data_IF_162516504323
#
_entry.id   IF_162516504323
#
_cell.length_a   1.000
_cell.length_b   1.000
_cell.length_c   1.000
_cell.angle_alpha   90.00
_cell.angle_beta   90.00
_cell.angle_gamma   90.00
#
_symmetry.space_group_name_H-M   'P 1'
#
loop_
_entity.id
_entity.type
_entity.pdbx_description
1 polymer ?
#
# COMPACT_ATOMS: atom_id res chain seq x y z
N UNK A 1 -6.43 -8.02 1.55
CA UNK A 1 -5.55 -7.29 0.78
C UNK A 1 -4.61 -7.37 0.39
N UNK A 2 -3.82 -6.36 1.14
CA UNK A 2 -2.09 -5.80 1.15
C UNK A 2 -1.15 -6.81 1.82
N UNK A 3 -0.80 -8.32 1.51
CA UNK A 3 0.38 -9.41 1.70
C UNK A 3 1.28 -8.69 2.40
N UNK A 4 2.04 -7.68 2.60
CA UNK A 4 3.06 -6.99 3.15
C UNK A 4 2.51 -6.88 4.65
N UNK A 5 1.37 -6.37 4.55
CA UNK A 5 0.93 -5.66 5.70
C UNK A 5 -0.07 -6.77 6.80
N UNK A 6 -0.30 -7.69 5.88
CA UNK A 6 -1.72 -8.87 6.69
C UNK A 6 -1.31 -9.75 5.91
N UNK A 7 -0.99 -11.35 6.93
CA UNK A 7 -1.16 -12.77 6.04
C UNK A 7 -1.96 -13.71 6.68
N UNK A 8 -2.35 -14.92 6.19
CA UNK A 8 -2.94 -15.77 6.88
C UNK A 8 -1.64 -16.94 7.10
N UNK A 9 -1.58 -17.44 8.31
CA UNK A 9 -0.67 -18.59 8.66
C UNK A 9 -1.41 -20.23 7.82
N UNK A 10 -0.62 -20.95 8.04
CA UNK A 10 -1.64 -22.43 7.70
C UNK A 10 -2.85 -22.49 8.63
N UNK A 11 -3.27 -22.21 10.06
CA UNK A 11 -4.23 -22.30 10.46
C UNK A 11 -5.24 -21.04 10.33
N UNK A 12 -5.39 -20.56 9.68
CA UNK A 12 -6.07 -19.13 9.01
C UNK A 12 -5.89 -17.76 9.99
N UNK A 13 -4.77 -18.43 10.85
CA UNK A 13 -4.72 -16.98 11.36
C UNK A 13 -3.85 -16.19 10.83
N UNK A 14 -4.80 -14.74 11.22
CA UNK A 14 -4.19 -13.61 10.78
C UNK A 14 -2.67 -13.32 11.68
N UNK A 15 -1.95 -12.56 10.70
CA UNK A 15 -0.50 -12.44 11.22
C UNK A 15 -0.01 -11.32 10.26
N UNK A 16 0.93 -10.41 10.80
CA UNK A 16 1.85 -9.53 9.75
C UNK A 16 1.49 -7.58 11.10
N UNK A 17 1.95 -6.84 10.15
CA UNK A 17 2.33 -5.68 10.61
C UNK A 17 1.17 -4.77 11.20
N UNK A 18 -0.05 -4.55 10.31
CA UNK A 18 -1.52 -4.54 10.74
C UNK A 18 -1.89 -4.83 11.55
N UNK A 19 -1.80 -6.37 12.06
CA UNK A 19 -2.19 -7.16 13.25
C UNK A 19 -1.54 -6.66 14.34
N UNK A 20 -0.16 -6.49 13.82
CA UNK A 20 0.60 -6.31 15.66
C UNK A 20 0.31 -4.90 15.60
N UNK A 21 0.14 -3.62 14.80
CA UNK A 21 0.02 -2.54 15.07
C UNK A 21 -1.61 -2.11 15.74
N UNK A 22 -2.92 -3.24 15.04
CA UNK A 22 -3.92 -3.23 15.49
C UNK A 22 -4.61 -3.82 17.15
N UNK A 23 -3.37 -5.11 17.38
CA UNK A 23 -3.67 -5.53 18.71
C UNK A 23 -2.39 -4.42 19.58
N UNK A 24 -1.61 -3.44 19.35
CA UNK A 24 -1.47 -2.40 20.46
C UNK A 24 -2.71 -1.23 20.58
N UNK A 25 -3.09 -1.01 19.22
CA UNK A 25 -3.63 0.20 19.96
C UNK A 25 -5.29 -0.46 20.77
N UNK A 26 -5.70 -1.50 20.38
CA UNK A 26 -6.98 -2.09 21.02
C UNK A 26 -6.32 -2.53 22.94
N UNK A 27 -5.07 -3.09 22.80
CA UNK A 27 -4.41 -3.47 24.15
C UNK A 27 -4.93 -1.70 24.93
N UNK A 28 -3.95 -0.59 24.07
CA UNK A 28 -3.80 0.50 24.92
C UNK A 28 -5.18 1.09 25.18
N UNK A 29 -6.09 0.68 24.57
CA UNK A 29 -7.51 1.36 24.75
C UNK A 29 -8.48 0.58 25.51
N UNK A 30 -7.63 -0.59 25.84
CA UNK A 30 -8.30 -1.23 26.51
C UNK A 30 -9.88 -2.31 26.12
N UNK A 31 -9.79 -2.62 24.91
CA UNK A 31 -10.54 -3.36 24.25
C UNK A 31 -10.57 -4.36 23.59
N UNK A 32 -11.53 -5.24 23.31
CA UNK A 32 -11.54 -6.39 22.28
C UNK A 32 -11.23 -5.99 20.75
N UNK A 33 -10.46 -6.69 19.67
CA UNK A 33 -10.04 -6.59 18.60
C UNK A 33 -10.96 -7.39 17.99
N UNK A 34 -11.29 -6.71 17.12
CA UNK A 34 -12.41 -7.64 15.65
C UNK A 34 -11.62 -7.21 14.40
N UNK A 35 -11.60 -7.93 13.36
CA UNK A 35 -10.58 -8.17 12.33
C UNK A 35 -12.02 -8.14 10.87
N UNK A 36 -12.30 -7.35 10.68
CA UNK A 36 -12.62 -7.10 9.13
C UNK A 36 -11.81 -7.38 8.17
N UNK A 37 -11.87 -8.98 6.89
CA UNK A 37 -11.00 -8.92 6.41
C UNK A 37 -11.21 -8.28 5.00
N UNK A 38 -10.91 -7.79 4.13
CA UNK A 38 -11.00 -7.18 2.81
C UNK A 38 -10.00 -8.22 1.34
N UNK A 39 -10.72 -8.08 0.44
CA UNK A 39 -9.36 -8.72 -0.27
C UNK A 39 -8.71 -7.87 -0.74
N UNK A 40 -9.05 -6.42 -1.24
CA UNK A 40 -8.59 -5.27 -1.67
C UNK A 40 -8.28 -4.13 -0.83
N UNK A 41 -7.66 -3.47 -0.40
CA UNK A 41 -7.61 -2.44 -0.01
C UNK A 41 -8.73 -1.09 -0.53
N UNK A 42 -9.06 -1.05 -1.72
CA UNK A 42 -9.99 -0.38 -2.32
C UNK A 42 -11.77 -0.64 -1.48
N UNK A 43 -11.84 -1.67 -1.16
CA UNK A 43 -12.64 -2.22 -0.41
C UNK A 43 -13.20 -1.60 0.58
N UNK A 44 -11.70 -1.67 1.64
CA UNK A 44 -11.64 -1.09 2.97
C UNK A 44 -11.85 0.35 3.04
N UNK A 45 -11.53 1.17 1.93
CA UNK A 45 -11.66 3.02 1.72
C UNK A 45 -13.19 3.08 1.05
N UNK A 46 -13.61 2.24 0.20
CA UNK A 46 -15.18 2.25 0.02
C UNK A 46 -16.17 2.23 1.12
N UNK A 47 -15.79 1.44 2.06
CA UNK A 47 -16.77 1.54 3.20
C UNK A 47 -16.50 1.94 5.02
N UNK A 48 -15.57 3.29 4.21
CA UNK A 48 -15.18 4.10 5.45
C UNK A 48 -16.36 4.73 5.95
N UNK A 49 -17.47 5.20 4.99
CA UNK A 49 -18.81 5.79 5.71
C UNK A 49 -19.93 4.58 6.17
N UNK A 50 -19.90 3.39 5.59
CA UNK A 50 -20.67 2.28 5.97
C UNK A 50 -20.69 1.75 7.73
N UNK A 51 -20.01 2.16 8.29
CA UNK A 51 -19.98 1.76 9.65
C UNK A 51 -19.23 0.38 9.73
N UNK A 52 -18.67 -0.44 8.44
CA UNK A 52 -18.19 -1.90 8.59
C UNK A 52 -17.18 -2.16 9.71
N UNK A 53 -16.37 -0.95 10.15
CA UNK A 53 -15.50 -1.30 10.09
C UNK A 53 -15.14 0.30 11.07
N UNK A 54 -14.27 0.61 12.13
CA UNK A 54 -13.89 1.68 12.79
C UNK A 54 -12.35 2.25 12.69
N UNK A 55 -11.81 1.44 12.74
CA UNK A 55 -10.21 1.42 12.22
C UNK A 55 -9.76 0.85 11.24
N UNK A 56 -8.66 1.55 10.08
CA UNK A 56 -8.31 0.97 9.59
C UNK A 56 -6.74 0.83 8.83
N UNK A 57 -5.90 0.30 8.45
CA UNK A 57 -4.67 0.60 7.95
C UNK A 57 -4.51 0.56 6.72
N UNK A 58 -4.05 2.17 6.23
CA UNK A 58 -4.38 2.14 4.41
C UNK A 58 -3.06 3.12 3.58
N UNK A 59 -2.81 3.26 2.47
CA UNK A 59 -2.18 4.10 1.98
C UNK A 59 -2.69 5.52 2.39
N UNK A 60 -2.21 6.10 2.22
CA UNK A 60 -2.36 8.04 2.59
C UNK A 60 -2.02 8.24 1.79
N UNK A 61 -3.76 8.61 0.74
CA UNK A 61 -3.81 9.12 -0.68
C UNK A 61 -5.21 9.81 -0.45
N UNK A 62 -4.72 11.10 -1.48
CA UNK A 62 -6.03 12.18 -1.54
C UNK A 62 -7.57 12.17 -2.04
N UNK A 63 -7.26 10.68 -2.41
CA UNK A 63 -8.68 10.70 -3.15
C UNK A 63 -9.92 10.29 -2.04
N UNK A 64 -8.86 8.95 -1.09
CA UNK A 64 -9.20 8.10 0.24
C UNK A 64 -9.37 9.44 1.08
N UNK A 65 -8.41 10.49 1.23
CA UNK A 65 -8.97 12.09 2.29
C UNK A 65 -10.12 12.81 2.28
N UNK A 66 -11.33 12.50 1.16
CA UNK A 66 -12.55 13.07 0.80
C UNK A 66 -13.13 12.07 1.87
N UNK A 67 -13.25 11.14 2.52
CA UNK A 67 -14.29 10.29 2.66
C UNK A 67 -13.73 9.70 4.49
N UNK A 68 -12.20 9.56 4.77
CA UNK A 68 -10.96 8.94 5.43
C UNK A 68 -10.59 9.99 6.22
N UNK A 69 -10.03 10.41 7.06
CA UNK A 69 -9.24 11.34 8.20
C UNK A 69 -7.79 9.88 8.58
N UNK A 70 -6.58 10.52 8.30
CA UNK A 70 -5.54 9.95 8.44
C UNK A 70 -4.67 10.32 9.60
N UNK A 71 -4.01 9.45 10.51
CA UNK A 71 -2.89 9.57 11.37
C UNK A 71 -1.46 10.00 9.92
N UNK A 72 -0.37 10.37 10.65
CA UNK A 72 0.66 10.25 10.19
C UNK A 72 1.16 9.03 9.69
N UNK A 73 1.62 9.41 9.00
CA UNK A 73 2.38 7.81 8.28
C UNK A 73 3.52 6.76 9.57
N UNK A 74 3.25 5.85 9.24
CA UNK A 74 4.09 4.83 10.59
C UNK A 74 5.20 4.26 9.19
N UNK A 75 4.88 4.05 7.97
CA UNK A 75 5.56 2.61 6.95
C UNK A 75 5.64 4.07 5.75
N UNK A 76 6.38 3.23 5.03
CA UNK A 76 6.92 3.65 3.73
C UNK A 76 7.36 2.73 2.87
N UNK A 77 6.79 2.69 1.72
CA UNK A 77 7.04 1.90 0.31
C UNK A 77 7.03 2.34 -0.64
N UNK A 78 8.04 1.93 -1.50
CA UNK A 78 8.47 2.63 -2.99
C UNK A 78 7.89 1.45 -4.03
N UNK A 79 7.04 2.63 -5.01
CA UNK A 79 6.36 1.65 -5.88
C UNK A 79 7.03 1.94 -7.42
N UNK A 80 7.16 1.33 -8.02
CA UNK A 80 7.98 1.19 -9.17
C UNK A 80 7.17 0.51 -10.68
N UNK A 81 7.65 0.23 -11.35
CA UNK A 81 7.39 -0.27 -12.66
C UNK A 81 8.63 -2.09 -13.20
N UNK A 82 7.77 -3.01 -13.68
CA UNK A 82 8.39 -4.06 -14.71
C UNK A 82 7.94 -3.39 -16.27
N UNK A 83 8.53 -3.88 -16.84
CA UNK A 83 8.77 -3.37 -18.15
C UNK A 83 8.97 -4.86 -19.04
N UNK A 84 9.08 -4.69 -19.81
CA UNK A 84 9.54 -6.29 -21.30
C UNK A 84 11.13 -5.89 -20.71
N UNK A 85 11.82 -7.14 -20.99
CA UNK A 85 13.02 -7.38 -21.09
C UNK A 85 13.57 -6.11 -22.15
N UNK A 86 13.26 -6.36 -23.38
CA UNK A 86 13.49 -5.47 -24.54
C UNK A 86 12.99 -4.29 -24.68
N UNK A 87 11.97 -3.62 -23.58
CA UNK A 87 11.89 -2.23 -23.64
C UNK A 87 12.94 -0.94 -23.49
N UNK A 88 12.90 -0.39 -24.52
CA UNK A 88 13.67 0.52 -24.13
C UNK A 88 14.22 1.67 -23.34
N UNK A 89 12.94 1.98 -22.19
CA UNK A 89 12.50 2.42 -21.17
C UNK A 89 13.99 2.09 -20.14
N UNK A 90 14.77 3.26 -19.57
CA UNK A 90 16.10 3.30 -18.73
C UNK A 90 15.28 3.85 -17.37
N UNK A 91 13.78 4.70 -17.08
CA UNK A 91 13.79 5.49 -15.88
C UNK A 91 12.32 5.17 -15.95
N UNK A 92 11.69 5.46 -14.48
CA UNK A 92 10.11 5.52 -14.26
C UNK A 92 9.52 6.50 -15.18
N UNK A 93 10.19 8.08 -15.01
CA UNK A 93 9.69 8.92 -15.81
C UNK A 93 9.43 8.50 -17.34
N UNK A 94 10.10 7.97 -18.01
CA UNK A 94 10.22 7.22 -19.72
C UNK A 94 8.85 6.60 -19.74
N UNK A 95 7.82 6.34 -18.76
CA UNK A 95 6.86 5.23 -18.89
C UNK A 95 5.95 5.99 -18.95
N UNK A 96 6.11 7.19 -18.66
CA UNK A 96 4.17 8.23 -18.85
C UNK A 96 4.70 8.85 -20.49
N UNK A 97 4.51 7.71 -21.78
CA UNK A 97 4.74 8.41 -22.84
C UNK A 97 3.38 7.76 -23.88
N UNK A 98 3.41 8.85 -25.12
CA UNK A 98 1.93 8.74 -25.53
C UNK A 98 1.80 7.53 -26.11
N UNK A 99 0.55 6.38 -25.72
CA UNK A 99 0.27 5.42 -25.87
C UNK A 99 0.87 3.87 -25.27
N UNK A 100 1.84 4.53 -24.26
CA UNK A 100 2.14 3.01 -22.85
C UNK A 100 0.62 2.86 -22.44
N UNK A 101 0.58 1.40 -21.85
CA UNK A 101 -0.65 1.01 -21.25
C UNK A 101 0.21 0.24 -19.65
N UNK A 102 -0.12 0.86 -19.07
CA UNK A 102 0.50 0.95 -17.40
C UNK A 102 -0.46 -0.58 -16.66
N UNK A 103 -0.82 -1.68 -17.12
CA UNK A 103 -1.38 -2.27 -16.27
C UNK A 103 -1.46 -1.92 -14.63
N UNK A 104 -2.36 -1.89 -13.81
CA UNK A 104 -2.66 -1.76 -12.34
C UNK A 104 -3.85 -2.29 -11.65
N UNK A 105 -3.98 -2.87 -10.25
CA UNK A 105 -4.90 -3.24 -9.55
C UNK A 105 -6.13 -1.81 -9.38
N UNK A 106 -7.18 -1.72 -9.80
CA UNK A 106 -8.33 -0.42 -9.70
C UNK A 106 -8.18 -0.32 -8.02
N UNK A 107 -8.44 1.04 -7.76
CA UNK A 107 -8.12 2.10 -6.35
C UNK A 107 -7.21 1.32 -5.75
N UNK A 108 -5.88 0.75 -6.03
CA UNK A 108 -4.25 0.43 -5.08
C UNK A 108 -4.12 1.53 -5.15
N UNK A 109 -3.36 1.98 -3.81
CA UNK A 109 -2.86 3.62 -3.33
C UNK A 109 -1.70 3.98 -4.78
N UNK A 110 -1.01 3.40 -5.26
CA UNK A 110 -0.20 3.78 -6.57
C UNK A 110 -1.15 3.72 -7.38
N UNK A 111 -2.07 3.11 -7.93
CA UNK A 111 -3.21 3.47 -8.88
C UNK A 111 -3.72 4.66 -9.10
N UNK A 112 -4.51 4.99 -7.69
CA UNK A 112 -4.79 6.05 -7.59
C UNK A 112 -4.10 7.59 -7.99
N UNK A 113 -2.68 7.40 -7.62
CA UNK A 113 -1.22 8.28 -7.77
C UNK A 113 -1.27 8.17 -9.13
N UNK A 114 -1.23 7.34 -10.24
CA UNK A 114 -0.78 7.52 -11.37
C UNK A 114 -2.21 8.02 -12.63
N UNK A 115 -3.33 7.59 -11.67
CA UNK A 115 -4.74 8.34 -12.44
C UNK A 115 -4.45 9.67 -12.51
N UNK A 116 -4.15 10.09 -11.31
CA UNK A 116 -3.86 11.89 -11.21
C UNK A 116 -2.77 12.35 -11.77
N UNK A 117 -1.62 11.53 -11.84
CA UNK A 117 -0.11 12.08 -12.07
C UNK A 117 0.03 11.60 -13.39
N UNK A 118 -0.30 11.12 -14.32
CA UNK A 118 0.61 10.50 -15.79
C UNK A 118 -0.66 11.63 -16.43
N UNK A 119 0.13 12.28 -17.88
CA UNK A 119 -0.08 13.06 -18.70
C UNK A 119 -0.34 12.14 -19.97
N UNK A 120 -0.03 10.94 -20.23
CA UNK A 120 0.66 10.75 -21.57
C UNK A 120 -0.36 8.75 -21.76
N UNK A 121 0.64 7.95 -20.75
CA UNK A 121 0.09 6.82 -20.82
C UNK A 121 -1.13 6.76 -20.19
N UNK A 122 -1.63 5.79 -20.58
CA UNK A 122 -3.18 4.83 -19.99
C UNK A 122 -3.15 3.79 -19.09
N UNK A 123 -3.82 3.89 -18.09
CA UNK A 123 -4.00 2.77 -17.17
C UNK A 123 -4.96 1.55 -17.80
N UNK A 124 -4.14 0.54 -17.95
CA UNK A 124 -5.39 -1.06 -17.81
C UNK A 124 -5.46 -1.22 -16.37
N UNK A 125 -6.82 -1.13 -16.02
CA UNK A 125 -7.55 -1.23 -14.87
C UNK A 125 -7.74 -3.04 -14.05
N UNK A 126 -7.24 -3.35 -13.58
CA UNK A 126 -7.42 -4.57 -13.12
C UNK A 126 -7.99 -5.21 -11.84
N UNK A 127 -8.84 -6.44 -11.70
CA UNK A 127 -9.20 -6.84 -10.22
C UNK A 127 -8.44 -6.55 -9.00
N UNK A 128 -7.76 -7.10 -9.29
CA UNK A 128 -5.91 -7.10 -8.40
C UNK A 128 -4.88 -7.59 -9.08
N UNK A 129 -3.85 -7.84 -8.11
CA UNK A 129 -2.07 -7.44 -8.65
C UNK A 129 -1.92 -8.70 -9.30
N UNK A 130 -1.97 -9.79 -9.56
CA UNK A 130 -2.30 -10.93 -10.04
C UNK A 130 -2.53 -10.94 -11.69
N UNK A 131 -4.32 -10.34 -11.86
CA UNK A 131 -4.65 -10.07 -12.88
C UNK A 131 -3.96 -9.31 -13.76
N UNK A 132 -3.24 -8.22 -12.95
CA UNK A 132 -2.38 -6.95 -13.61
C UNK A 132 -0.64 -7.86 -14.27
N UNK A 133 -0.35 -8.95 -13.56
CA UNK A 133 0.65 -9.51 -13.77
C UNK A 133 0.20 -10.12 -15.37
N UNK A 134 -0.83 -11.21 -15.14
CA UNK A 134 -1.53 -11.48 -16.42
C UNK A 134 -1.73 -10.86 -17.74
N UNK A 135 -2.65 -9.91 -17.21
CA UNK A 135 -2.29 -8.73 -18.27
C UNK A 135 -1.03 -8.21 -19.01
N UNK A 136 -0.17 -8.08 -18.28
CA UNK A 136 1.77 -7.83 -18.99
C UNK A 136 2.41 -9.07 -19.39
N UNK A 137 2.09 -10.41 -19.01
CA UNK A 137 2.55 -11.57 -19.74
C UNK A 137 1.78 -11.79 -21.17
N UNK A 138 0.49 -11.49 -21.35
CA UNK A 138 -0.14 -11.61 -22.46
C UNK A 138 0.13 -10.32 -23.23
N UNK A 139 0.94 -9.45 -22.94
CA UNK A 139 1.07 -8.47 -23.59
C UNK A 139 0.17 -7.51 -24.28
N UNK A 140 -0.91 -7.25 -23.15
CA UNK A 140 -1.57 -6.19 -23.82
C UNK A 140 -1.46 -4.59 -22.48
N UNK A 141 -0.40 -5.14 -21.26
CA UNK A 141 0.57 -3.83 -21.23
C UNK A 141 1.61 -3.53 -21.37
N UNK A 142 2.45 -2.08 -21.72
CA UNK A 142 3.65 -2.25 -22.03
C UNK A 142 4.60 -1.93 -20.47
N UNK A 143 3.64 -1.87 -19.34
CA UNK A 143 4.28 -1.92 -17.83
C UNK A 143 3.53 -2.63 -16.44
N UNK A 144 4.37 -3.01 -16.03
CA UNK A 144 3.45 -3.05 -15.08
C UNK A 144 4.03 -2.43 -13.90
N UNK A 145 2.93 -1.64 -12.97
CA UNK A 145 3.01 -0.93 -11.99
C UNK A 145 2.53 -2.29 -10.67
N UNK A 146 3.69 -1.58 -8.95
CA UNK A 146 3.30 -2.38 -8.17
C UNK A 146 3.97 -1.85 -7.24
N UNK A 147 4.01 -2.45 -5.80
CA UNK A 147 4.90 -2.07 -4.77
C UNK A 147 5.85 -2.88 -4.94
N UNK A 148 7.40 -2.37 -4.99
CA UNK A 148 8.49 -3.04 -5.51
C UNK A 148 8.85 -4.23 -4.44
N UNK A 149 8.40 -4.37 -3.29
CA UNK A 149 8.26 -5.44 -3.00
C UNK A 149 7.64 -6.70 -3.24
N UNK A 150 6.84 -6.64 -3.76
CA UNK A 150 5.43 -7.29 -4.72
C UNK A 150 6.05 -7.77 -5.98
N UNK A 151 6.71 -6.90 -6.51
CA UNK A 151 7.32 -6.86 -8.29
C UNK A 151 8.28 -7.73 -7.80
N UNK A 152 8.96 -7.73 -7.02
CA UNK A 152 10.29 -8.44 -7.00
C UNK A 152 10.07 -9.69 -6.49
N UNK A 153 8.99 -9.66 -5.56
CA UNK A 153 8.50 -11.36 -5.31
C UNK A 153 8.34 -12.20 -6.40
N UNK A 154 7.52 -11.45 -6.93
CA UNK A 154 6.73 -11.62 -8.57
C UNK A 154 7.56 -12.00 -9.61
N UNK A 155 9.03 -11.80 -9.68
CA UNK A 155 9.40 -11.64 -10.74
C UNK A 155 9.78 -13.05 -11.48
N UNK A 156 9.25 -14.45 -10.67
CA UNK A 156 9.30 -15.68 -11.61
C UNK A 156 8.10 -15.77 -12.17
N UNK A 157 7.23 -15.34 -12.04
CA UNK A 157 5.73 -15.28 -12.27
C UNK A 157 5.84 -14.25 -14.13
N UNK A 158 6.70 -13.55 -14.12
CA UNK A 158 7.43 -12.87 -15.12
C UNK A 158 8.80 -12.43 -16.26
N UNK A 159 8.90 -14.32 -16.18
CA UNK A 159 10.42 -14.78 -16.77
C UNK A 159 10.29 -13.02 -18.27
N UNK A 160 9.62 -12.56 -18.57
CA UNK A 160 10.11 -11.80 -20.20
C UNK A 160 9.91 -10.05 -19.51
N UNK A 161 9.89 -9.69 -17.99
CA UNK A 161 9.80 -8.96 -17.37
C UNK A 161 11.45 -8.44 -16.69
N UNK A 162 11.61 -7.20 -16.77
CA UNK A 162 12.22 -6.34 -15.89
C UNK A 162 12.42 -5.06 -15.37
N UNK A 163 13.00 -5.05 -13.77
CA UNK A 163 12.33 -3.81 -12.62
C UNK A 163 12.95 -2.68 -13.51
N UNK A 164 12.28 -2.11 -14.02
CA UNK A 164 12.99 -0.64 -14.07
C UNK A 164 13.81 0.04 -12.72
N UNK A 165 14.60 0.50 -12.53
CA UNK A 165 15.48 1.01 -11.27
C UNK A 165 14.92 2.57 -11.20
N UNK A 166 14.68 2.80 -10.12
CA UNK A 166 14.10 4.45 -9.45
C UNK A 166 12.26 3.51 -8.53
N UNK A 167 12.17 5.06 -8.42
CA UNK A 167 10.42 4.56 -8.28
C UNK A 167 9.65 6.24 -8.32
N UNK A 168 7.90 5.38 -9.16
CA UNK A 168 7.69 6.32 -9.16
C UNK A 168 6.86 7.29 -8.07
N UNK A 169 6.60 6.94 -7.34
CA UNK A 169 6.41 7.21 -5.96
C UNK A 169 6.83 6.76 -4.68
N UNK A 170 6.84 7.06 -3.67
CA UNK A 170 7.01 6.53 -2.19
C UNK A 170 5.54 6.66 -1.53
N UNK A 171 4.72 5.63 -1.02
CA UNK A 171 3.86 5.72 -0.44
C UNK A 171 3.74 5.32 0.95
N UNK A 172 3.49 6.05 1.79
CA UNK A 172 3.15 6.28 3.50
C UNK A 172 1.42 5.35 3.96
N UNK A 173 1.92 4.96 4.70
CA UNK A 173 0.55 3.85 5.41
C UNK A 173 -0.05 4.20 6.68
N UNK A 174 -0.97 4.89 6.98
CA UNK A 174 -0.96 5.48 8.28
C UNK A 174 -3.00 4.84 8.82
N UNK A 175 -2.70 4.80 9.98
CA UNK A 175 -4.53 4.51 10.73
C UNK A 175 -5.37 5.54 9.91
N UNK A 176 -6.64 4.98 9.46
CA UNK A 176 -7.79 5.72 8.89
C UNK A 176 -8.57 5.30 10.00
N UNK A 177 -9.45 6.16 9.92
CA UNK A 177 -10.99 6.62 10.05
C UNK A 177 -11.91 7.52 9.63
N UNK A 178 -13.44 7.21 9.42
CA UNK A 178 -14.25 7.74 9.08
C UNK A 178 -14.24 9.40 9.00
N UNK A 179 -14.44 10.23 8.42
CA UNK A 179 -14.35 11.48 8.46
C UNK A 179 -15.00 12.23 9.61
N UNK A 180 -15.01 13.03 10.23
CA UNK A 180 -15.77 13.90 10.87
C UNK A 180 -15.77 13.03 12.31
N UNK A 181 -14.64 12.57 12.73
CA UNK A 181 -14.12 11.32 14.07
C UNK A 181 -13.24 12.13 14.38
N UNK A 182 -12.84 13.75 14.84
CA UNK A 182 -12.06 14.55 15.25
C UNK A 182 -11.04 14.31 16.85
N UNK A 183 -11.78 13.82 17.71
CA UNK A 183 -11.05 13.74 18.56
C UNK A 183 -10.66 11.95 18.44
N UNK A 184 -11.19 10.63 17.89
CA UNK A 184 -10.26 9.69 17.45
C UNK A 184 -9.35 10.11 16.69
N UNK A 185 -9.43 10.72 16.02
CA UNK A 185 -8.19 11.21 14.98
C UNK A 185 -7.01 12.03 15.84
N UNK A 186 -7.40 12.73 16.38
CA UNK A 186 -6.38 13.37 17.63
C UNK A 186 -5.83 11.86 17.89
N UNK A 187 -6.29 10.99 18.77
CA UNK A 187 -5.83 10.53 19.53
C UNK A 187 -4.60 9.52 18.40
N UNK A 188 -4.90 8.93 17.74
CA UNK A 188 -4.78 8.22 16.73
C UNK A 188 -3.56 8.64 16.37
N UNK A 189 -3.66 10.00 16.12
CA UNK A 189 -1.73 11.17 15.73
C UNK A 189 -0.61 10.87 17.15
N UNK A 190 -1.52 11.05 18.19
CA UNK A 190 -0.77 10.46 19.28
C UNK A 190 -0.47 9.35 19.80
N UNK A 191 -0.69 8.76 19.35
CA UNK A 191 -0.33 7.07 19.41
C UNK A 191 0.57 6.55 18.12
N UNK A 192 0.41 6.88 17.37
CA UNK A 192 1.48 6.95 16.19
C UNK A 192 2.79 7.37 16.42
N UNK A 193 2.77 8.56 17.39
CA UNK A 193 4.12 9.38 17.37
C UNK A 193 4.69 8.43 18.34
N UNK A 194 4.19 7.45 19.28
CA UNK A 194 4.55 7.09 20.09
C UNK A 194 4.83 6.01 19.91
N UNK A 195 4.27 5.17 19.10
CA UNK A 195 4.77 3.67 18.22
C UNK A 195 5.75 4.15 17.06
N UNK A 196 5.74 4.80 16.55
CA UNK A 196 7.70 5.64 15.92
C UNK A 196 8.70 5.86 16.99
N UNK A 197 8.56 6.72 18.71
CA UNK A 197 9.84 6.98 19.10
C UNK A 197 9.72 5.68 19.82
N UNK A 198 8.79 4.61 20.11
CA UNK A 198 9.30 3.68 20.73
C UNK A 198 9.95 2.68 20.04
N UNK A 199 10.61 2.68 18.59
CA UNK A 199 10.36 1.76 17.92
C UNK A 199 9.56 0.40 17.40
N UNK A 200 8.39 0.70 17.70
CA UNK A 200 7.49 -0.35 17.82
C UNK A 200 7.23 -0.67 16.33
N UNK A 201 7.08 -0.15 15.24
CA UNK A 201 6.68 0.14 14.32
C UNK A 201 7.68 -1.21 13.33
N UNK A 202 9.40 -0.57 13.55
CA UNK A 202 10.36 -1.05 13.31
C UNK A 202 10.74 -2.88 13.44
N UNK A 203 10.74 -2.73 15.01
CA UNK A 203 10.38 -4.12 15.14
C UNK A 203 9.48 -5.02 15.05
N UNK A 204 8.00 -4.52 14.60
CA UNK A 204 7.07 -5.37 14.33
C UNK A 204 7.40 -5.69 12.86
N UNK A 205 7.66 -4.89 11.74
CA UNK A 205 8.63 -5.16 9.96
C UNK A 205 9.79 -6.44 10.43
N UNK A 206 10.61 -5.81 11.29
CA UNK A 206 11.67 -7.14 11.45
C UNK A 206 11.27 -8.48 12.10
N UNK A 207 10.19 -8.38 12.79
CA UNK A 207 9.57 -9.47 13.32
C UNK A 207 9.00 -10.72 12.05
N UNK A 208 8.16 -9.82 11.10
CA UNK A 208 7.91 -9.97 9.82
C UNK A 208 8.67 -10.43 8.70
N UNK A 209 9.73 -9.71 9.15
CA UNK A 209 10.72 -10.04 8.06
C UNK A 209 10.45 -9.54 6.50
N UNK A 210 9.57 -8.30 6.83
CA UNK A 210 8.81 -7.75 5.48
C UNK A 210 10.16 -6.28 4.47
N UNK A 211 10.30 -7.25 3.73
CA UNK A 211 11.42 -6.98 2.74
C UNK A 211 11.01 -5.66 2.57
N UNK A 212 11.48 -4.35 2.33
CA UNK A 212 11.27 -2.88 1.41
C UNK A 212 10.02 -2.32 1.85
N UNK A 213 9.71 -2.68 3.31
CA UNK A 213 8.95 -1.71 4.14
C UNK A 213 9.50 -1.34 4.49
N UNK A 214 9.65 0.10 5.34
CA UNK A 214 10.69 0.77 6.13
C UNK A 214 9.44 1.59 6.92
N UNK A 215 10.25 1.59 8.56
CA UNK A 215 9.17 2.43 9.82
C UNK A 215 9.59 3.93 9.30
N UNK A 216 8.60 4.64 9.19
CA UNK A 216 9.00 6.17 8.95
C UNK A 216 9.46 6.12 10.82
N UNK A 217 10.65 6.84 11.08
CA UNK A 217 11.54 7.75 11.96
C UNK A 217 10.87 9.08 12.28
N UNK A 218 11.26 9.56 13.56
CA UNK A 218 11.39 11.32 13.68
C UNK A 218 12.28 11.50 12.94
N UNK A 219 12.42 11.96 12.73
CA UNK A 219 13.46 13.27 12.36
C UNK A 219 13.59 14.28 13.11
N UNK A 220 14.79 13.86 14.14
CA UNK A 220 15.01 14.65 15.17
C UNK A 220 15.40 15.91 14.99
N UNK A 221 15.42 16.67 13.87
CA UNK A 221 16.10 18.09 13.47
C UNK A 221 14.47 18.25 13.00
N UNK A 222 12.67 18.35 13.35
CA UNK A 222 11.92 19.18 13.24
C UNK A 222 11.38 19.18 14.40
#
# INVERSE_FOLDING_TARGET
GNTLFTRKNEAGELHGVSVDLMQALAKRLGVSLEMVIYEQPGQVADDATKGVWDIAILAIEKTRAKTISFSPGMTEIEAGYVVPKNSTFQSTEEVDSKGVKIAAPEKAGYELYLTSALKNASIVRTKNFAASIEIFNEHHADALAGLKPNLIDSMHQIPEGRLLPGNFMTINHGFAIALGKEAANAYLQNFVQDLIASGFVADSIEKHQIKGLIAIQNDPHI
#
